data_IF_610523511844
#
_entry.id   IF_610523511844
#
_cell.length_a   1.000
_cell.length_b   1.000
_cell.length_c   1.000
_cell.angle_alpha   90.00
_cell.angle_beta   90.00
_cell.angle_gamma   90.00
#
_symmetry.space_group_name_H-M   'P 1'
#
loop_
_entity.id
_entity.type
_entity.pdbx_description
1 polymer ?
#
# COMPACT_ATOMS: atom_id res chain seq x y z
N UNK A 1 -26.55 10.09 14.67
CA UNK A 1 -25.75 9.45 13.10
C UNK A 1 -24.86 10.10 12.99
N UNK A 2 -23.51 10.02 13.30
CA UNK A 2 -21.85 10.49 13.09
C UNK A 2 -20.85 10.16 13.28
N UNK A 3 -20.91 8.80 12.85
CA UNK A 3 -20.24 7.48 13.00
C UNK A 3 -19.38 6.97 11.94
N UNK A 4 -19.54 7.51 10.92
CA UNK A 4 -19.06 7.03 9.28
C UNK A 4 -17.94 7.85 8.77
N UNK A 5 -17.53 9.07 9.13
CA UNK A 5 -16.70 9.80 8.17
C UNK A 5 -15.14 9.73 8.60
N UNK A 6 -14.95 9.65 9.99
CA UNK A 6 -13.62 9.16 10.91
C UNK A 6 -13.10 7.63 9.57
N UNK A 7 -13.94 6.47 10.02
CA UNK A 7 -13.61 5.33 9.27
C UNK A 7 -12.59 5.33 7.51
N UNK A 8 -13.11 6.07 7.03
CA UNK A 8 -12.71 6.92 5.72
C UNK A 8 -11.19 7.29 5.69
N UNK A 9 -11.24 8.24 6.56
CA UNK A 9 -10.23 9.15 6.61
C UNK A 9 -9.02 8.26 7.08
N UNK A 10 -9.41 7.28 8.34
CA UNK A 10 -8.24 6.52 8.44
C UNK A 10 -8.04 5.84 7.52
N UNK A 11 -8.79 5.09 6.73
CA UNK A 11 -8.14 4.20 5.10
C UNK A 11 -7.74 4.82 4.24
N UNK A 12 -8.13 6.41 3.92
CA UNK A 12 -7.41 6.64 3.10
C UNK A 12 -5.90 7.72 3.31
N UNK A 13 -5.25 7.50 4.80
CA UNK A 13 -4.18 8.12 5.71
C UNK A 13 -3.30 7.11 5.54
N UNK A 14 -3.91 5.87 5.65
CA UNK A 14 -3.42 4.56 5.52
C UNK A 14 -2.45 3.79 4.26
N UNK A 15 -3.64 4.29 3.13
CA UNK A 15 -2.80 4.64 2.00
C UNK A 15 -2.01 5.38 1.79
N UNK A 16 -1.96 6.54 2.00
CA UNK A 16 -0.70 7.31 1.22
C UNK A 16 0.52 6.81 2.33
N UNK A 17 0.22 6.34 3.89
CA UNK A 17 1.39 5.89 4.09
C UNK A 17 2.07 4.87 3.26
N UNK A 18 1.32 3.84 3.12
CA UNK A 18 1.90 2.90 2.22
C UNK A 18 2.24 3.14 1.17
N UNK A 19 1.81 4.18 0.61
CA UNK A 19 2.59 4.55 -1.23
C UNK A 19 3.92 5.15 -1.08
N UNK A 20 4.04 6.60 0.57
CA UNK A 20 5.30 7.01 0.68
C UNK A 20 6.21 5.92 1.22
N UNK A 21 5.63 5.09 1.49
CA UNK A 21 6.39 4.27 2.05
C UNK A 21 7.57 3.37 0.47
N UNK A 22 6.17 2.98 0.07
CA UNK A 22 7.12 2.43 -1.18
C UNK A 22 7.45 3.60 -2.03
N UNK A 23 7.26 4.59 -2.05
CA UNK A 23 7.83 5.82 -2.87
C UNK A 23 9.71 5.80 -2.21
N UNK A 24 9.91 5.70 -1.01
CA UNK A 24 10.76 6.06 -0.31
C UNK A 24 11.90 4.11 -0.75
N UNK A 25 11.19 3.52 -0.48
CA UNK A 25 11.98 2.29 -0.77
C UNK A 25 12.36 1.61 -1.86
N UNK A 26 11.44 2.20 -2.70
CA UNK A 26 11.99 1.39 -3.81
C UNK A 26 10.86 -0.21 -4.50
N UNK A 27 10.86 -0.84 -3.53
CA UNK A 27 9.93 -2.06 -3.71
C UNK A 27 10.13 -3.18 -2.42
N UNK A 28 9.32 -3.72 -2.08
CA UNK A 28 9.19 -4.79 -1.23
C UNK A 28 8.30 -6.07 -1.25
N UNK A 29 8.47 -6.94 -0.33
CA UNK A 29 7.54 -7.98 0.17
C UNK A 29 6.13 -7.77 0.98
N UNK A 30 5.09 -8.31 1.32
CA UNK A 30 3.71 -7.61 2.08
C UNK A 30 4.93 -7.49 3.25
N UNK A 31 5.39 -8.14 3.59
CA UNK A 31 6.06 -8.29 4.98
C UNK A 31 7.54 -7.35 5.33
N UNK A 32 7.78 -6.91 4.17
CA UNK A 32 8.58 -5.78 4.34
C UNK A 32 7.64 -4.35 4.06
N UNK A 33 6.24 -4.59 3.86
CA UNK A 33 5.85 -3.31 3.63
C UNK A 33 5.17 -3.20 4.86
N UNK A 34 4.50 -3.97 5.89
CA UNK A 34 4.36 -4.16 6.85
C UNK A 34 5.19 -3.81 7.87
N UNK A 35 6.49 -4.35 7.72
CA UNK A 35 7.41 -3.80 8.71
C UNK A 35 7.57 -2.32 8.43
N UNK A 36 7.42 -2.21 7.25
CA UNK A 36 8.36 -0.44 7.20
C UNK A 36 6.75 0.57 7.44
N UNK A 37 5.68 0.13 7.26
CA UNK A 37 4.17 0.94 7.95
C UNK A 37 3.85 0.95 9.20
N UNK A 38 3.87 1.98 10.18
CA UNK A 38 3.81 1.78 11.54
C UNK A 38 2.30 1.43 11.72
N UNK A 39 1.23 1.56 10.62
CA UNK A 39 -0.24 1.38 10.87
C UNK A 39 -0.57 0.19 10.64
N UNK A 40 0.49 -0.66 9.88
CA UNK A 40 0.28 -2.04 8.95
C UNK A 40 0.25 -3.01 10.29
N UNK A 41 1.91 -2.34 11.33
CA UNK A 41 2.42 -3.38 12.19
C UNK A 41 1.39 -4.49 12.95
N UNK A 42 -0.31 -3.29 13.34
CA UNK A 42 -1.07 -4.28 14.06
C UNK A 42 -2.12 -5.05 13.05
N UNK A 43 -2.37 -5.25 12.15
CA UNK A 43 -2.77 -5.92 10.79
C UNK A 43 -2.69 -7.03 10.70
N UNK A 44 -3.17 -8.05 10.59
CA UNK A 44 -2.85 -9.15 9.55
C UNK A 44 -1.81 -9.21 8.37
N UNK A 45 -1.01 -10.42 7.95
CA UNK A 45 -0.63 -9.97 6.63
C UNK A 45 -1.66 -10.20 5.74
N UNK A 46 -2.57 -10.96 6.03
CA UNK A 46 -3.63 -11.22 4.73
C UNK A 46 -4.07 -9.50 4.70
N UNK A 47 -4.57 -9.00 5.91
CA UNK A 47 -5.26 -7.38 5.61
C UNK A 47 -4.36 -6.51 4.96
N UNK A 48 -2.65 -6.55 5.01
CA UNK A 48 -2.36 -5.70 4.02
C UNK A 48 -1.78 -6.20 2.71
N UNK A 49 -2.16 -7.49 2.51
CA UNK A 49 -2.21 -8.32 0.73
C UNK A 49 -3.33 -7.84 0.64
N UNK A 50 -4.72 -8.13 1.01
CA UNK A 50 -5.92 -7.02 0.60
C UNK A 50 -5.63 -5.85 0.12
N UNK A 51 -4.89 -4.93 1.08
CA UNK A 51 -5.00 -3.79 0.87
C UNK A 51 -3.96 -2.89 -0.42
N UNK A 52 -2.96 -4.19 0.07
CA UNK A 52 -1.76 -4.06 -1.71
C UNK A 52 -3.20 -4.20 -2.69
N UNK A 53 -3.54 -5.24 -2.95
CA UNK A 53 -4.51 -5.59 -4.12
C UNK A 53 -5.46 -4.49 -4.48
N UNK A 54 -5.84 -3.81 -3.12
CA UNK A 54 -6.76 -2.43 -3.87
C UNK A 54 -5.81 -2.05 -4.28
N UNK A 55 -4.76 -1.49 -3.94
CA UNK A 55 -4.22 -0.08 -4.45
C UNK A 55 -3.53 -0.79 -5.84
N UNK A 56 -3.23 -1.90 -6.44
CA UNK A 56 -2.47 -2.40 -7.73
C UNK A 56 -3.92 -2.85 -8.41
N UNK A 57 -4.91 -2.60 -8.51
CA UNK A 57 -6.58 -2.45 -8.69
C UNK A 57 -7.01 -0.86 -9.13
N UNK A 58 -6.52 -0.10 -8.64
CA UNK A 58 -6.75 1.28 -8.59
C UNK A 58 -5.16 1.84 -9.45
N UNK A 59 -4.13 1.01 -10.33
CA UNK A 59 -3.38 1.36 -11.06
C UNK A 59 -2.00 1.94 -10.19
N UNK A 60 -2.13 2.04 -8.74
CA UNK A 60 -0.97 2.94 -8.16
C UNK A 60 0.09 1.97 -7.38
N UNK A 61 -0.35 0.71 -7.71
CA UNK A 61 1.19 -0.28 -7.59
C UNK A 61 1.15 -1.48 -8.03
N UNK A 62 2.12 -1.88 -8.85
CA UNK A 62 1.99 -2.60 -9.31
C UNK A 62 3.16 -4.13 -8.92
N UNK A 63 2.61 -5.72 -9.31
CA UNK A 63 3.78 -6.58 -8.67
C UNK A 63 4.73 -7.36 -9.44
N UNK A 64 5.56 -7.68 -9.52
CA UNK A 64 7.17 -8.37 -9.85
C UNK A 64 6.37 -9.94 -8.94
N UNK A 65 5.74 -10.57 -10.11
CA UNK A 65 5.69 -12.08 -9.21
C UNK A 65 7.07 -13.22 -9.81
N UNK A 66 7.97 -13.27 -8.65
CA UNK A 66 9.05 -14.30 -9.01
C UNK A 66 8.60 -15.91 -9.13
N UNK A 67 8.46 -16.33 -10.22
CA UNK A 67 8.14 -17.81 -10.37
C UNK A 67 8.81 -18.61 -8.99
N UNK A 68 10.42 -18.43 -9.05
CA UNK A 68 11.14 -18.97 -8.30
C UNK A 68 10.92 -19.24 -6.76
N UNK A 69 10.58 -17.54 -6.15
CA UNK A 69 10.24 -17.60 -5.16
C UNK A 69 8.99 -17.45 -4.14
N UNK A 70 8.47 -17.83 -4.95
CA UNK A 70 6.52 -17.94 -4.44
C UNK A 70 6.47 -16.96 -3.78
N UNK A 71 7.01 -15.56 -3.99
CA UNK A 71 6.80 -14.37 -3.38
C UNK A 71 6.69 -13.10 -3.98
N UNK A 72 5.63 -12.20 -3.84
CA UNK A 72 5.47 -11.43 -4.31
C UNK A 72 6.07 -10.27 -3.98
N UNK A 73 6.49 -9.29 -4.60
CA UNK A 73 7.03 -8.19 -4.73
C UNK A 73 6.29 -7.19 -5.18
N UNK A 74 6.12 -5.66 -4.63
CA UNK A 74 5.08 -4.74 -4.71
C UNK A 74 6.35 -3.85 -5.34
N UNK A 75 5.56 -2.79 -6.33
CA UNK A 75 6.45 -1.59 -6.44
C UNK A 75 5.41 -0.17 -6.54
N UNK A 76 5.70 0.31 -6.68
CA UNK A 76 4.85 1.88 -6.62
C UNK A 76 5.40 2.37 -8.58
N UNK A 77 3.97 2.68 -8.73
CA UNK A 77 4.13 2.76 -10.28
C UNK A 77 3.86 4.71 -10.42
N UNK A 78 4.52 5.10 -11.63
CA UNK A 78 4.23 6.89 -11.37
C UNK A 78 2.74 7.62 -10.73
N UNK A 79 2.10 6.85 -10.88
CA UNK A 79 0.68 7.01 -10.89
C UNK A 79 0.56 7.52 -9.06
N UNK A 80 0.81 6.04 -8.97
CA UNK A 80 1.10 5.98 -6.72
C UNK A 80 2.11 6.72 -6.35
N UNK A 81 2.80 7.38 -6.98
CA UNK A 81 3.57 8.63 -6.79
C UNK A 81 3.56 9.48 -6.53
N UNK A 82 2.37 9.90 -7.58
CA UNK A 82 1.68 11.60 -7.57
C UNK A 82 0.74 11.50 -6.86
N UNK A 83 0.16 10.21 -6.37
CA UNK A 83 -1.25 9.94 -5.23
C UNK A 83 -0.59 10.25 -4.38
N UNK A 84 0.45 9.86 -3.63
CA UNK A 84 1.42 9.92 -2.21
C UNK A 84 2.07 11.30 -2.09
N UNK A 85 1.84 12.12 -3.06
CA UNK A 85 2.18 13.39 -2.73
C UNK A 85 1.17 14.97 -2.87
N UNK A 86 -0.11 14.50 -2.65
CA UNK A 86 -1.23 14.90 -2.24
C UNK A 86 -1.66 15.35 -4.24
N UNK A 87 -0.91 14.85 -5.52
CA UNK A 87 -1.36 15.11 -6.48
C UNK A 87 -2.42 14.12 -6.74
N UNK A 88 -3.32 14.16 -7.08
CA UNK A 88 -4.58 12.88 -7.89
C UNK A 88 -4.64 13.31 -9.37
N UNK A 89 -3.64 12.27 -9.91
CA UNK A 89 -4.19 12.59 -11.36
C UNK A 89 -5.12 12.50 -12.42
#
# INVERSE_FOLDING_TARGET
MLDNLDLYAEEEEDERKILLAMAAGAWGTTGEIKRAVPSMKGKSIQHVAAYLQCLRDQGLITNLGSRLHKTVCWMITEDGKAQAKGNPA
#
